data_IF_991567451626
#
_entry.id   IF_991567451626
#
_cell.length_a   1.000
_cell.length_b   1.000
_cell.length_c   1.000
_cell.angle_alpha   90.00
_cell.angle_beta   90.00
_cell.angle_gamma   90.00
#
_symmetry.space_group_name_H-M   'P 1'
#
loop_
_entity.id
_entity.type
_entity.pdbx_description
1 polymer ?
#
# COMPACT_ATOMS: atom_id res chain seq x y z
N UNK A 1 -7.04 7.06 -2.77
CA UNK A 1 -9.14 7.61 -3.10
C UNK A 1 -9.79 6.46 -3.62
N UNK A 2 -10.62 6.26 -2.69
CA UNK A 2 -11.27 4.90 -3.33
C UNK A 2 -12.65 5.12 -2.59
N UNK A 3 -13.53 4.31 -3.47
CA UNK A 3 -15.11 4.14 -3.17
C UNK A 3 -15.38 2.77 -2.32
N UNK A 4 -16.33 3.18 -1.22
CA UNK A 4 -16.90 1.86 -0.77
C UNK A 4 -18.01 2.18 -0.01
N UNK A 5 -18.62 1.92 0.02
CA UNK A 5 -20.45 2.34 0.66
C UNK A 5 -21.24 3.09 0.26
N UNK A 6 -20.71 3.44 -1.06
CA UNK A 6 -21.52 4.90 -1.24
C UNK A 6 -20.61 6.35 -1.06
N UNK A 7 -19.60 6.15 -0.12
CA UNK A 7 -18.93 7.08 0.09
C UNK A 7 -17.50 7.14 -0.17
N UNK A 8 -16.70 8.39 -0.13
CA UNK A 8 -15.54 8.25 -0.96
C UNK A 8 -14.83 8.54 0.33
N UNK A 9 -13.60 7.58 -0.23
CA UNK A 9 -12.34 7.71 1.06
C UNK A 9 -11.38 7.96 0.62
N UNK A 10 -10.14 8.53 1.56
CA UNK A 10 -8.74 8.75 1.25
C UNK A 10 -7.81 8.61 2.55
N UNK A 11 -6.59 8.10 1.59
CA UNK A 11 -5.48 7.63 2.95
C UNK A 11 -4.43 8.39 2.07
N UNK A 12 -4.25 9.70 2.69
CA UNK A 12 -3.07 10.81 2.39
C UNK A 12 -1.88 10.40 2.66
N UNK A 13 -1.00 10.67 2.21
CA UNK A 13 0.63 10.92 2.87
C UNK A 13 0.64 11.13 3.78
N UNK A 14 1.32 10.66 4.62
CA UNK A 14 1.18 11.20 6.47
C UNK A 14 2.49 10.62 6.98
N UNK A 15 3.36 10.48 6.59
CA UNK A 15 4.25 9.97 6.71
C UNK A 15 5.45 11.00 8.48
N UNK A 16 4.97 12.31 7.92
CA UNK A 16 5.51 13.58 8.70
C UNK A 16 4.66 13.10 10.02
N UNK A 17 3.84 13.05 10.07
CA UNK A 17 2.49 12.59 11.39
C UNK A 17 3.43 11.20 11.91
N UNK A 18 3.95 10.57 11.69
CA UNK A 18 4.16 8.89 12.22
C UNK A 18 3.12 8.19 12.27
N UNK A 19 1.92 8.51 11.32
CA UNK A 19 0.37 7.79 11.37
C UNK A 19 -0.08 7.49 9.74
N UNK A 20 -0.86 6.59 9.77
CA UNK A 20 -1.63 6.41 8.25
C UNK A 20 -2.78 6.69 8.35
N UNK A 21 -4.01 7.60 7.85
CA UNK A 21 -4.35 8.06 8.53
C UNK A 21 -5.93 7.79 7.52
N UNK A 22 -6.86 7.41 7.77
CA UNK A 22 -8.30 7.42 6.94
C UNK A 22 -9.08 8.98 7.06
N UNK A 23 -9.40 9.30 5.61
CA UNK A 23 -10.15 10.20 5.78
C UNK A 23 -11.11 9.73 5.18
N UNK A 24 -12.42 10.44 5.36
CA UNK A 24 -13.89 10.27 4.29
C UNK A 24 -14.62 12.10 3.76
N UNK A 25 -14.95 11.59 2.67
CA UNK A 25 -15.32 13.15 2.00
C UNK A 25 -16.71 13.33 2.61
N UNK A 26 -16.90 14.78 2.58
CA UNK A 26 -18.28 15.56 2.96
C UNK A 26 -18.84 16.01 1.82
N UNK A 27 -17.74 16.27 1.16
CA UNK A 27 -18.42 16.92 -0.14
C UNK A 27 -17.60 16.88 -1.26
N UNK A 28 -17.23 15.61 -1.97
CA UNK A 28 -16.33 15.00 -2.97
C UNK A 28 -16.38 15.76 -4.16
N UNK A 29 -15.37 16.63 -4.59
CA UNK A 29 -13.80 16.19 -4.54
C UNK A 29 -13.38 16.73 -3.01
N UNK A 30 -13.88 17.85 -2.58
CA UNK A 30 -13.32 18.53 -1.46
C UNK A 30 -14.02 18.25 0.04
N UNK A 31 -13.74 18.84 0.90
CA UNK A 31 -14.30 18.11 2.21
C UNK A 31 -13.96 17.14 2.78
N UNK A 32 -13.02 17.22 3.89
CA UNK A 32 -12.43 15.98 4.22
C UNK A 32 -12.55 15.92 6.00
N UNK A 33 -13.06 14.69 6.42
CA UNK A 33 -12.98 14.58 7.98
C UNK A 33 -12.29 12.92 8.26
N UNK A 34 -11.17 13.37 9.21
CA UNK A 34 -10.66 12.26 9.27
C UNK A 34 -11.57 10.94 10.17
N UNK A 35 -11.56 9.83 10.03
CA UNK A 35 -12.58 8.75 10.38
C UNK A 35 -11.48 7.91 11.27
N UNK A 36 -10.73 7.99 10.72
CA UNK A 36 -9.80 6.74 11.70
C UNK A 36 -8.08 7.17 11.59
N UNK A 37 -7.09 6.94 12.53
CA UNK A 37 -5.96 6.38 12.72
C UNK A 37 -5.71 4.74 12.28
N UNK A 38 -4.81 4.46 11.15
CA UNK A 38 -5.21 3.18 10.70
C UNK A 38 -4.43 2.74 11.49
N UNK A 39 -2.76 3.02 11.16
CA UNK A 39 -1.92 2.89 11.88
C UNK A 39 -0.87 4.14 12.29
N UNK A 40 -0.22 3.48 13.68
CA UNK A 40 0.24 5.05 14.87
C UNK A 40 1.66 4.24 14.83
N UNK A 41 2.74 5.29 15.44
CA UNK A 41 4.09 5.22 15.85
C UNK A 41 5.07 4.74 14.42
N UNK A 42 4.57 5.14 13.41
CA UNK A 42 5.23 4.30 12.14
C UNK A 42 5.42 5.53 11.23
N UNK A 43 6.10 5.23 10.65
CA UNK A 43 7.41 6.12 9.41
C UNK A 43 6.94 5.27 8.16
N UNK A 44 6.06 5.39 8.05
CA UNK A 44 5.10 4.60 6.47
C UNK A 44 4.51 5.33 5.32
N UNK A 45 5.00 5.36 3.85
CA UNK A 45 4.47 5.99 2.66
C UNK A 45 4.30 5.35 1.70
N UNK A 46 3.38 5.62 0.60
CA UNK A 46 2.61 5.26 -0.33
C UNK A 46 1.74 3.80 0.08
N UNK A 47 1.02 4.34 1.32
CA UNK A 47 0.14 3.74 2.17
C UNK A 47 -1.21 2.91 0.53
N UNK A 48 -1.28 1.83 0.39
CA UNK A 48 -2.14 1.57 -0.16
C UNK A 48 -2.92 -0.14 0.18
N UNK A 49 -4.24 -0.01 0.07
CA UNK A 49 -5.53 -0.62 0.34
C UNK A 49 -6.46 -1.35 -0.50
N UNK A 50 -5.89 -3.06 -0.27
CA UNK A 50 -6.90 -3.40 -1.11
C UNK A 50 -7.68 -5.15 -0.73
N UNK A 51 -8.98 -5.36 -0.92
CA UNK A 51 -9.93 -6.33 -0.57
C UNK A 51 -8.62 -7.62 -1.34
N UNK A 52 -8.53 -8.66 -0.51
CA UNK A 52 -7.98 -9.95 -1.25
C UNK A 52 -8.22 -10.81 -0.26
N UNK A 53 -9.17 -11.83 -0.67
CA UNK A 53 -9.10 -13.19 -0.09
C UNK A 53 -10.13 -13.28 1.24
N UNK A 54 -11.09 -12.42 1.15
CA UNK A 54 -11.79 -12.15 2.02
C UNK A 54 -11.11 -11.09 3.05
N UNK A 55 -10.54 -10.43 3.02
CA UNK A 55 -9.76 -9.18 4.11
C UNK A 55 -8.95 -8.55 3.80
N UNK A 56 -8.96 -7.05 3.80
CA UNK A 56 -8.51 -6.35 4.04
C UNK A 56 -6.69 -6.08 3.83
N UNK A 57 -6.20 -5.90 3.34
CA UNK A 57 -4.82 -5.59 3.09
C UNK A 57 -4.23 -4.20 2.80
N UNK A 58 -2.94 -3.64 3.87
CA UNK A 58 -2.71 -2.37 3.59
C UNK A 58 -0.94 -2.76 3.35
N UNK A 59 -0.62 -1.46 2.19
CA UNK A 59 0.43 -2.09 1.79
C UNK A 59 1.27 -0.87 1.81
N UNK A 60 2.52 -0.62 2.51
CA UNK A 60 3.30 0.60 2.46
C UNK A 60 4.93 0.16 2.74
N UNK A 61 5.51 0.94 2.11
CA UNK A 61 7.22 0.94 2.41
C UNK A 61 7.30 1.56 3.86
N UNK A 62 7.86 1.32 4.76
CA UNK A 62 8.36 1.66 6.00
C UNK A 62 9.82 1.84 6.19
N UNK A 63 10.09 3.10 7.07
CA UNK A 63 11.53 3.41 7.58
C UNK A 63 11.53 2.81 8.63
N UNK A 64 12.49 2.02 8.81
CA UNK A 64 12.59 1.41 10.97
C UNK A 64 13.96 2.02 11.00
N UNK A 65 14.99 2.96 10.42
CA UNK A 65 16.08 3.51 11.01
C UNK A 65 17.54 3.35 9.97
N UNK A 66 17.28 2.13 9.74
CA UNK A 66 18.80 1.44 8.72
C UNK A 66 18.58 2.06 7.28
N UNK A 67 17.61 1.09 6.29
CA UNK A 67 17.53 1.29 5.33
C UNK A 67 17.11 2.53 4.53
N UNK A 68 16.81 2.15 2.78
CA UNK A 68 16.21 3.45 2.24
C UNK A 68 14.82 3.89 2.40
N UNK A 69 14.24 5.07 2.09
CA UNK A 69 13.03 5.04 1.79
C UNK A 69 12.00 4.06 1.30
N UNK A 70 12.25 3.06 0.41
CA UNK A 70 11.46 2.64 -0.52
C UNK A 70 11.72 0.97 -0.90
N UNK A 71 13.11 0.62 0.14
CA UNK A 71 13.08 -0.95 -0.22
C UNK A 71 12.40 -1.85 0.79
N UNK A 72 11.82 -1.35 1.69
CA UNK A 72 11.35 -2.21 2.77
C UNK A 72 9.37 -2.58 2.26
N UNK A 73 8.97 -3.26 2.00
CA UNK A 73 7.58 -3.30 1.83
C UNK A 73 7.03 -4.36 3.16
N UNK A 74 5.87 -3.55 3.79
CA UNK A 74 5.55 -4.15 4.98
C UNK A 74 4.01 -4.06 4.51
N UNK A 75 3.25 -5.22 5.30
CA UNK A 75 1.84 -5.68 5.02
C UNK A 75 1.24 -5.18 6.24
N UNK A 76 -0.31 -4.91 6.30
CA UNK A 76 -1.10 -5.42 7.63
C UNK A 76 -2.62 -5.92 7.04
N UNK A 77 -3.01 -6.43 8.03
CA UNK A 77 -4.30 -6.91 7.53
C UNK A 77 -5.55 -6.77 8.07
N UNK A 78 -6.27 -6.33 7.79
CA UNK A 78 -8.05 -6.46 8.67
C UNK A 78 -9.06 -7.04 8.28
N UNK A 79 -10.01 -6.94 9.09
CA UNK A 79 -11.30 -7.75 8.79
C UNK A 79 -12.29 -6.66 7.85
N UNK A 80 -11.67 -5.48 8.20
CA UNK A 80 -12.72 -3.92 7.29
C UNK A 80 -11.31 -2.64 6.85
N UNK A 81 -11.62 -2.07 6.17
CA UNK A 81 -10.80 -1.04 5.67
C UNK A 81 -11.06 0.07 6.69
N UNK A 82 -11.41 -0.51 8.02
CA UNK A 82 -10.97 1.36 9.04
C UNK A 82 -10.31 0.84 10.14
N UNK A 83 -9.60 -1.34 10.12
CA UNK A 83 -9.48 -2.09 10.98
C UNK A 83 -10.38 -2.66 11.79
N UNK A 84 -9.96 -3.25 12.58
CA UNK A 84 -8.28 -2.92 13.27
C UNK A 84 -7.05 -3.68 12.62
N UNK A 85 -6.29 -3.09 12.31
CA UNK A 85 -4.98 -3.80 11.66
C UNK A 85 -4.02 -4.18 12.47
N UNK A 86 -3.92 -5.12 11.78
CA UNK A 86 -2.71 -6.36 12.69
C UNK A 86 -1.71 -6.60 11.38
N UNK A 87 0.18 -6.16 11.79
CA UNK A 87 0.73 -6.17 11.10
C UNK A 87 0.92 -7.94 10.51
N UNK A 88 1.67 -7.81 9.31
CA UNK A 88 1.83 -9.09 8.70
C UNK A 88 3.14 -10.06 9.90
N UNK A 89 3.02 -11.58 9.95
CA UNK A 89 4.15 -11.92 10.43
C UNK A 89 5.06 -12.04 10.34
N UNK A 90 5.36 -11.84 8.66
CA UNK A 90 6.56 -12.10 8.20
C UNK A 90 7.18 -10.28 7.59
N UNK A 91 6.53 -9.34 8.23
CA UNK A 91 7.37 -7.95 7.57
C UNK A 91 8.87 -7.93 8.48
N UNK A 92 9.52 -7.32 6.76
CA UNK A 92 8.86 -6.82 5.86
C UNK A 92 9.03 -8.46 4.56
N UNK A 93 7.75 -8.18 4.42
CA UNK A 93 8.06 -9.09 3.35
C UNK A 93 8.37 -9.04 2.01
N UNK A 94 8.89 -7.98 1.54
CA UNK A 94 9.79 -7.63 0.71
C UNK A 94 10.23 -6.38 0.78
N UNK A 95 12.39 -6.94 0.67
CA UNK A 95 13.35 -5.92 0.15
C UNK A 95 13.56 -6.23 -1.25
N UNK A 96 13.13 -4.98 -1.83
CA UNK A 96 13.78 -4.50 -2.87
C UNK A 96 13.30 -3.40 -3.40
N UNK A 97 14.39 -2.71 -3.56
CA UNK A 97 14.66 -1.23 -4.40
C UNK A 97 13.77 -0.82 -5.95
N UNK A 98 13.65 -1.90 -6.26
CA UNK A 98 13.08 -2.15 -8.05
C UNK A 98 11.41 -2.54 -8.03
N UNK A 99 11.08 -2.98 -6.85
CA UNK A 99 9.74 -3.42 -6.74
C UNK A 99 8.58 -3.43 -5.94
N UNK A 100 9.16 -2.85 -4.19
CA UNK A 100 9.10 -2.79 -2.83
C UNK A 100 8.33 -1.75 -2.74
N UNK A 101 8.21 -0.50 -3.31
CA UNK A 101 7.20 0.55 -3.06
C UNK A 101 5.65 0.86 -4.11
N UNK A 102 4.92 0.65 -3.37
CA UNK A 102 3.79 0.88 -4.33
C UNK A 102 3.33 2.22 -5.16
N UNK A 103 2.78 2.05 -5.99
CA UNK A 103 2.54 3.19 -7.49
C UNK A 103 1.08 3.08 -7.45
N UNK A 104 0.42 3.04 -6.23
CA UNK A 104 -0.72 3.35 -6.39
C UNK A 104 -2.15 2.41 -6.41
N UNK A 105 -3.07 2.64 -6.80
CA UNK A 105 -4.10 1.34 -6.70
C UNK A 105 -3.82 0.51 -7.58
N UNK A 106 -4.31 -0.96 -6.57
CA UNK A 106 -4.08 -2.20 -7.13
C UNK A 106 -5.22 -2.33 -8.30
N UNK A 107 -5.12 -2.87 -9.44
CA UNK A 107 -6.11 -3.67 -10.00
C UNK A 107 -6.28 -5.21 -10.36
N UNK A 108 -7.58 -5.49 -10.41
CA UNK A 108 -7.74 -7.07 -10.61
C UNK A 108 -8.25 -7.13 -12.02
N UNK A 109 -7.34 -7.62 -12.61
CA UNK A 109 -7.39 -8.06 -13.92
C UNK A 109 -7.47 -9.68 -14.68
N UNK A 110 -8.79 -10.30 -14.69
CA UNK A 110 -9.00 -11.92 -15.43
C UNK A 110 -8.31 -12.66 -14.49
N UNK A 111 -8.79 -12.05 -12.96
CA UNK A 111 -8.54 -13.15 -11.66
C UNK A 111 -7.29 -12.46 -11.05
N UNK A 112 -6.15 -11.44 -11.52
CA UNK A 112 -4.94 -11.57 -11.17
C UNK A 112 -5.05 -10.36 -10.55
N UNK A 113 -4.82 -10.12 -9.76
CA UNK A 113 -4.31 -8.88 -8.96
C UNK A 113 -3.05 -7.87 -9.31
N UNK A 114 -2.97 -7.16 -9.99
CA UNK A 114 -1.91 -6.32 -10.09
C UNK A 114 -1.67 -4.75 -9.75
N UNK A 115 -0.72 -5.06 -9.08
CA UNK A 115 0.41 -4.21 -8.39
C UNK A 115 1.32 -3.34 -8.94
N UNK A 116 0.86 -2.15 -9.17
CA UNK A 116 2.06 -0.98 -9.31
C UNK A 116 2.87 -0.75 -8.42
N UNK A 117 4.14 -0.82 -9.14
CA UNK A 117 5.81 -0.36 -8.53
C UNK A 117 6.61 0.48 -8.92
N UNK A 118 6.66 1.43 -8.01
CA UNK A 118 7.67 2.02 -8.29
C UNK A 118 9.11 1.45 -8.53
N UNK A 119 9.91 1.41 -9.62
CA UNK A 119 11.84 1.18 -9.38
C UNK A 119 12.57 2.40 -9.42
N UNK A 120 13.12 2.07 -8.15
CA UNK A 120 13.72 3.27 -7.75
C UNK A 120 15.38 2.93 -7.67
N UNK A 121 15.57 1.92 -8.55
CA UNK A 121 16.91 1.90 -8.81
C UNK A 121 17.74 2.66 -9.39
N UNK A 122 17.21 3.69 -10.28
CA UNK A 122 18.29 4.58 -10.76
C UNK A 122 18.10 6.28 -9.76
N UNK A 123 16.91 6.18 -9.64
CA UNK A 123 16.42 7.15 -9.19
C UNK A 123 15.00 7.15 -8.38
N UNK A 124 14.85 7.93 -7.46
CA UNK A 124 12.96 7.91 -6.80
C UNK A 124 12.32 8.19 -7.95
N UNK A 125 11.35 6.53 -8.13
CA UNK A 125 10.64 6.73 -9.17
C UNK A 125 11.00 6.50 -10.16
N UNK A 126 11.70 5.99 -10.73
CA UNK A 126 12.40 6.26 -11.94
C UNK A 126 11.77 5.59 -13.15
N UNK A 127 10.67 4.87 -12.97
CA UNK A 127 10.31 3.25 -13.99
C UNK A 127 8.96 3.11 -12.82
N UNK A 128 8.16 2.71 -13.78
CA UNK A 128 7.06 2.19 -13.51
C UNK A 128 6.90 1.02 -13.78
N UNK A 129 6.48 0.14 -12.68
CA UNK A 129 6.86 -1.91 -13.17
C UNK A 129 4.92 -1.74 -12.99
N UNK A 130 4.81 -3.01 -13.06
CA UNK A 130 3.57 -3.92 -13.11
C UNK A 130 3.85 -5.67 -12.59
N UNK A 131 3.36 -5.36 -11.62
CA UNK A 131 3.77 -7.00 -10.37
C UNK A 131 2.54 -7.65 -10.61
N UNK A 132 2.27 -8.88 -11.12
CA UNK A 132 1.57 -9.63 -10.63
C UNK A 132 1.65 -10.42 -9.67
N UNK A 133 0.52 -10.21 -8.58
CA UNK A 133 0.56 -11.03 -6.84
C UNK A 133 0.54 -12.28 -6.98
N UNK A 134 0.95 -13.71 -6.96
CA UNK A 134 0.84 -14.96 -7.08
C UNK A 134 0.41 -15.75 -6.06
N UNK A 135 0.19 -14.57 -4.65
CA UNK A 135 0.64 -15.35 -3.47
C UNK A 135 -0.01 -13.62 -2.71
N UNK A 136 -1.00 -14.38 -1.47
CA UNK A 136 -0.90 -13.31 -0.60
C UNK A 136 -1.67 -13.94 0.05
N UNK A 137 -1.29 -14.28 1.66
CA UNK A 137 -1.77 -14.53 2.57
C UNK A 137 -1.47 -14.24 3.84
N UNK A 138 -1.41 -14.39 5.10
CA UNK A 138 -0.64 -14.73 6.44
C UNK A 138 0.36 -15.53 6.55
N UNK A 139 0.59 -16.24 5.20
CA UNK A 139 2.05 -17.05 5.27
C UNK A 139 2.84 -16.33 4.60
N UNK A 140 2.47 -15.34 3.80
CA UNK A 140 3.36 -14.29 2.71
C UNK A 140 2.76 -13.70 1.55
N UNK A 141 3.87 -12.87 0.76
CA UNK A 141 3.67 -12.71 -0.58
C UNK A 141 3.70 -12.81 -1.47
N UNK A 142 3.93 -13.25 -2.69
CA UNK A 142 4.95 -13.63 -3.50
C UNK A 142 4.33 -12.68 -4.89
N UNK A 143 5.47 -12.04 -5.88
CA UNK A 143 5.31 -11.54 -6.99
C UNK A 143 5.69 -12.10 -8.46
N UNK A 144 5.81 -11.89 -9.27
CA UNK A 144 6.05 -11.17 -9.99
C UNK A 144 6.30 -10.26 -11.47
N UNK A 145 7.20 -9.62 -11.48
CA UNK A 145 7.19 -8.03 -12.14
C UNK A 145 6.84 -8.57 -13.96
N UNK A 146 5.99 -8.30 -13.89
CA UNK A 146 5.17 -9.24 -15.94
C UNK A 146 5.76 -7.60 -16.51
N UNK A 147 6.37 -5.93 -16.40
CA UNK A 147 6.90 -5.18 -17.15
C UNK A 147 7.49 -4.13 -16.51
N UNK A 148 8.43 -3.69 -17.06
CA UNK A 148 8.78 -2.08 -16.13
C UNK A 148 8.40 -1.03 -17.62
N UNK A 149 7.91 -0.17 -17.10
CA UNK A 149 7.51 0.58 -18.23
C UNK A 149 8.94 1.80 -17.64
N UNK A 150 9.74 2.05 -18.84
CA UNK A 150 10.66 3.41 -18.44
C UNK A 150 10.02 3.95 -19.36
N UNK A 151 10.49 5.74 -18.97
CA UNK A 151 9.94 7.10 -19.96
C UNK A 151 10.70 6.72 -21.41
#
# INVERSE_FOLDING_TARGET
VFERNGEVWMVPESCANRTVDLYRATAFPGGWVKEATLLSDIVASDATLVEHGGSWWLFATVRDGGGAFSDELHLWSAPDFRGPWTPHPKNPVLIDIASARPAGRMVERDGQLLRPVQDCRRSYGGALGIARLTHLDLNGMDQLVETILTP
#
